data_IF_789152921870
#
_entry.id   IF_789152921870
#
_cell.length_a   1.000
_cell.length_b   1.000
_cell.length_c   1.000
_cell.angle_alpha   90.00
_cell.angle_beta   90.00
_cell.angle_gamma   90.00
#
_symmetry.space_group_name_H-M   'P 1'
#
loop_
_entity.id
_entity.type
_entity.pdbx_description
1 polymer ?
#
# COMPACT_ATOMS: atom_id res chain seq x y z
N UNK A 1 47.58 50.19 -22.19
CA UNK A 1 48.10 49.02 -21.99
C UNK A 1 46.61 48.31 -20.56
N UNK A 2 46.24 47.81 -21.62
CA UNK A 2 44.50 47.53 -21.10
C UNK A 2 43.97 46.00 -22.02
N UNK A 3 45.18 45.23 -22.96
CA UNK A 3 44.29 44.58 -23.18
C UNK A 3 45.44 42.76 -22.54
N UNK A 4 46.44 42.60 -21.40
CA UNK A 4 46.41 41.24 -20.81
C UNK A 4 45.92 41.18 -19.44
N UNK A 5 44.70 42.12 -19.55
CA UNK A 5 44.62 41.73 -17.96
C UNK A 5 43.10 40.60 -18.30
N UNK A 6 42.74 40.38 -19.10
CA UNK A 6 41.50 39.22 -19.69
C UNK A 6 41.99 37.78 -19.63
N UNK A 7 43.19 37.67 -20.59
CA UNK A 7 43.55 36.41 -21.10
C UNK A 7 43.88 35.58 -19.80
N UNK A 8 44.33 35.71 -18.52
CA UNK A 8 44.56 34.51 -17.25
C UNK A 8 43.19 34.32 -16.74
N UNK A 9 42.09 35.23 -16.97
CA UNK A 9 41.00 35.00 -16.33
C UNK A 9 40.33 33.69 -17.53
N UNK A 10 40.17 34.02 -18.72
CA UNK A 10 39.44 32.95 -19.75
C UNK A 10 40.62 31.93 -19.56
N UNK A 11 42.06 31.92 -19.60
CA UNK A 11 42.53 30.72 -19.47
C UNK A 11 42.19 29.44 -17.90
N UNK A 12 42.08 30.51 -17.08
CA UNK A 12 41.42 29.73 -15.90
C UNK A 12 40.18 28.71 -15.82
N UNK A 13 38.91 29.83 -16.86
CA UNK A 13 37.72 29.47 -17.20
C UNK A 13 37.99 27.87 -17.88
N UNK A 14 39.02 27.95 -18.93
CA UNK A 14 39.11 26.70 -19.66
C UNK A 14 39.90 25.37 -18.88
N UNK A 15 40.57 25.63 -18.17
CA UNK A 15 41.29 24.88 -17.56
C UNK A 15 40.30 24.68 -16.45
N UNK A 16 39.49 24.84 -15.54
CA UNK A 16 38.28 24.78 -14.54
C UNK A 16 37.35 23.56 -15.38
N UNK A 17 36.92 24.00 -16.55
CA UNK A 17 35.71 23.39 -17.59
C UNK A 17 36.12 21.95 -18.36
N UNK A 18 37.30 22.13 -18.30
CA UNK A 18 38.45 20.40 -18.84
C UNK A 18 38.92 19.91 -17.33
N UNK A 19 39.00 20.16 -16.24
CA UNK A 19 39.27 19.81 -15.15
C UNK A 19 37.61 19.16 -14.92
N UNK A 20 36.45 19.85 -14.76
CA UNK A 20 35.62 19.11 -14.49
C UNK A 20 34.65 18.26 -15.43
N UNK A 21 35.16 18.26 -16.49
CA UNK A 21 34.70 17.26 -17.67
C UNK A 21 35.58 16.03 -17.73
N UNK A 22 37.44 16.30 -16.93
CA UNK A 22 37.84 15.06 -16.99
C UNK A 22 37.23 14.15 -15.77
N UNK A 23 37.14 15.04 -14.20
CA UNK A 23 36.48 14.46 -13.39
C UNK A 23 35.03 13.90 -13.30
N UNK A 24 34.38 14.37 -14.18
CA UNK A 24 32.73 13.82 -14.16
C UNK A 24 33.07 12.61 -15.40
N UNK A 25 33.99 12.43 -16.42
CA UNK A 25 34.44 11.42 -16.94
C UNK A 25 34.85 10.23 -16.23
N UNK A 26 35.66 10.36 -14.97
CA UNK A 26 36.11 9.64 -14.09
C UNK A 26 35.02 8.73 -13.17
N UNK A 27 33.93 9.95 -12.69
CA UNK A 27 33.27 9.32 -11.55
C UNK A 27 31.91 8.42 -12.67
N UNK A 28 31.74 7.98 -14.23
CA UNK A 28 31.47 7.54 -14.65
C UNK A 28 31.80 5.84 -15.39
N UNK A 29 33.01 5.76 -14.91
CA UNK A 29 33.27 4.66 -14.44
C UNK A 29 32.51 3.47 -13.07
N UNK A 30 31.35 3.23 -13.65
CA UNK A 30 30.84 2.35 -13.17
C UNK A 30 31.52 1.27 -12.32
N UNK A 31 32.50 1.03 -11.99
CA UNK A 31 33.09 -0.35 -11.29
C UNK A 31 31.94 -1.32 -10.96
N UNK A 32 31.28 -1.82 -11.87
CA UNK A 32 30.32 -2.78 -11.57
C UNK A 32 31.39 -4.26 -11.02
N UNK A 33 31.37 -3.66 -9.54
CA UNK A 33 31.82 -4.87 -8.64
C UNK A 33 30.92 -6.05 -8.67
N UNK A 34 30.97 -6.61 -9.88
CA UNK A 34 30.55 -7.83 -10.11
C UNK A 34 30.14 -8.78 -8.37
N UNK A 35 28.79 -9.06 -7.84
CA UNK A 35 29.02 -9.51 -7.02
C UNK A 35 29.70 -11.00 -6.87
N UNK A 36 30.53 -11.23 -5.69
CA UNK A 36 31.65 -12.65 -5.62
C UNK A 36 31.38 -13.25 -5.08
N UNK A 37 29.59 -14.28 -5.59
CA UNK A 37 29.34 -15.31 -4.95
C UNK A 37 30.05 -15.99 -6.09
N UNK A 38 29.69 -17.67 -5.43
CA UNK A 38 29.84 -18.76 -6.26
C UNK A 38 29.69 -18.79 -7.68
N UNK A 39 30.31 -19.34 -8.64
CA UNK A 39 29.70 -19.35 -10.12
C UNK A 39 29.53 -20.76 -10.60
N UNK A 40 28.18 -20.90 -11.33
CA UNK A 40 27.72 -22.03 -11.92
C UNK A 40 27.80 -21.89 -13.19
N UNK A 41 27.39 -23.01 -13.65
CA UNK A 41 27.16 -23.25 -15.50
C UNK A 41 25.66 -22.58 -15.73
N UNK A 42 25.04 -22.02 -16.82
CA UNK A 42 24.23 -22.12 -16.81
C UNK A 42 23.00 -23.47 -16.91
N UNK A 43 23.77 -24.59 -17.61
CA UNK A 43 23.28 -25.47 -17.97
C UNK A 43 23.24 -26.57 -16.62
N UNK A 44 23.98 -26.45 -15.84
CA UNK A 44 24.05 -27.04 -14.16
C UNK A 44 22.73 -26.09 -13.75
N UNK A 45 22.29 -24.96 -13.87
CA UNK A 45 21.46 -23.94 -13.10
C UNK A 45 20.31 -24.75 -14.19
N UNK A 46 20.28 -24.80 -15.16
CA UNK A 46 18.75 -25.06 -15.53
C UNK A 46 18.64 -26.86 -15.07
N UNK A 47 19.69 -27.14 -14.85
CA UNK A 47 19.29 -28.82 -14.77
C UNK A 47 18.71 -29.06 -12.96
N UNK A 48 19.39 -28.52 -12.14
CA UNK A 48 19.18 -28.33 -10.97
C UNK A 48 17.93 -27.75 -10.32
N UNK A 49 17.91 -26.70 -10.99
CA UNK A 49 16.88 -25.37 -10.25
C UNK A 49 15.12 -26.27 -10.43
N UNK A 50 14.18 -26.09 -9.55
CA UNK A 50 13.01 -26.29 -9.75
C UNK A 50 12.24 -24.99 -10.26
N UNK A 51 12.42 -24.01 -9.98
CA UNK A 51 12.18 -22.54 -10.41
C UNK A 51 12.50 -22.02 -10.87
N UNK A 52 12.42 -20.45 -12.39
CA UNK A 52 13.12 -20.31 -12.54
C UNK A 52 11.93 -18.61 -13.24
N UNK A 53 12.96 -17.64 -13.21
CA UNK A 53 12.15 -16.22 -13.28
C UNK A 53 12.78 -15.88 -13.86
N UNK A 54 12.32 -15.15 -14.80
CA UNK A 54 13.08 -13.75 -15.58
C UNK A 54 12.70 -12.70 -15.46
N UNK A 55 13.48 -11.57 -15.08
CA UNK A 55 13.60 -10.38 -14.22
C UNK A 55 14.66 -9.19 -14.35
N UNK A 56 13.95 -7.89 -14.74
CA UNK A 56 14.54 -6.65 -15.44
C UNK A 56 15.11 -5.76 -14.19
N UNK A 57 16.00 -5.53 -14.35
CA UNK A 57 16.74 -4.72 -12.88
C UNK A 57 16.17 -2.96 -13.73
N UNK A 58 16.24 -2.27 -12.87
CA UNK A 58 16.08 -1.16 -13.18
C UNK A 58 16.49 -0.36 -14.29
N UNK A 59 17.59 -0.84 -14.66
CA UNK A 59 18.33 -0.36 -16.07
C UNK A 59 18.20 -1.48 -17.18
N UNK A 60 17.11 -2.48 -17.08
CA UNK A 60 15.91 -3.12 -18.18
C UNK A 60 17.05 -4.15 -18.61
N UNK A 61 18.42 -4.52 -17.79
CA UNK A 61 18.98 -5.69 -17.94
C UNK A 61 18.19 -6.79 -17.44
N UNK A 62 17.95 -8.14 -18.60
CA UNK A 62 17.33 -9.01 -18.21
C UNK A 62 18.66 -9.80 -17.48
N UNK A 63 17.64 -10.49 -16.46
CA UNK A 63 18.28 -11.68 -15.70
C UNK A 63 17.28 -13.10 -15.75
N UNK A 64 17.96 -14.39 -15.06
CA UNK A 64 17.20 -15.37 -14.83
C UNK A 64 17.44 -15.58 -13.76
N UNK A 65 16.68 -15.35 -12.64
CA UNK A 65 16.65 -16.10 -11.50
C UNK A 65 16.41 -17.68 -11.34
N UNK A 66 17.47 -18.10 -10.72
CA UNK A 66 17.42 -19.83 -10.66
C UNK A 66 17.09 -19.88 -9.12
N UNK A 67 16.08 -20.77 -8.94
CA UNK A 67 16.13 -21.61 -7.34
C UNK A 67 15.89 -22.88 -7.63
N UNK A 68 17.72 -23.40 -6.59
CA UNK A 68 17.53 -24.59 -6.84
C UNK A 68 18.21 -24.86 -5.03
N UNK A 69 18.15 -26.21 -5.04
CA UNK A 69 18.80 -26.71 -3.44
C UNK A 69 19.81 -28.21 -3.34
N UNK A 70 20.91 -28.02 -3.09
CA UNK A 70 21.85 -29.33 -3.31
C UNK A 70 21.51 -30.15 -2.07
N UNK A 71 20.68 -30.49 -1.02
CA UNK A 71 20.46 -31.27 -0.42
C UNK A 71 18.92 -31.66 -0.17
N UNK A 72 18.24 -31.52 -1.74
CA UNK A 72 16.85 -32.04 -2.02
C UNK A 72 16.28 -33.00 -1.78
N UNK A 73 15.59 -33.46 -0.77
CA UNK A 73 14.35 -34.70 -0.47
C UNK A 73 13.37 -35.01 -1.31
N UNK A 74 13.35 -35.49 -1.92
CA UNK A 74 11.63 -36.08 -2.63
C UNK A 74 10.63 -36.66 -1.82
N UNK A 75 9.46 -36.05 -1.79
CA UNK A 75 8.45 -37.09 -0.96
C UNK A 75 7.45 -37.10 -2.24
N UNK A 76 6.00 -37.52 -1.72
CA UNK A 76 4.78 -37.00 -2.20
C UNK A 76 3.50 -36.92 -0.97
N UNK A 77 2.91 -35.86 -1.70
CA UNK A 77 1.68 -35.59 -0.79
C UNK A 77 0.80 -36.94 -0.51
N UNK A 78 0.07 -37.21 0.54
CA UNK A 78 -0.08 -38.22 1.10
C UNK A 78 -1.92 -38.42 1.24
N UNK A 79 -2.16 -36.93 1.53
CA UNK A 79 -3.20 -36.42 1.77
C UNK A 79 -3.76 -35.04 0.51
N UNK A 80 -5.23 -34.71 0.47
CA UNK A 80 -5.60 -33.97 -0.01
C UNK A 80 -5.11 -32.82 0.87
N UNK A 81 -4.23 -31.42 0.17
CA UNK A 81 -3.98 -30.18 0.95
C UNK A 81 -5.05 -29.34 0.85
N UNK A 82 -6.30 -29.61 0.88
CA UNK A 82 -7.19 -27.83 0.84
C UNK A 82 -6.94 -26.96 0.83
N UNK A 83 -5.94 -26.40 1.53
CA UNK A 83 -5.15 -25.34 1.97
C UNK A 83 -4.12 -24.41 0.83
N UNK A 84 -3.53 -25.74 0.46
CA UNK A 84 -2.35 -25.34 -0.62
C UNK A 84 -2.82 -25.51 -1.88
N UNK A 85 -3.89 -25.76 -2.12
CA UNK A 85 -4.52 -26.59 -3.70
C UNK A 85 -3.70 -27.69 -4.19
N UNK A 86 -3.15 -28.39 -3.15
CA UNK A 86 -2.19 -29.26 -3.44
C UNK A 86 -3.19 -30.62 -3.59
N UNK A 87 -2.95 -31.92 -4.60
CA UNK A 87 -4.10 -33.36 -4.65
C UNK A 87 -2.92 -34.12 -4.01
N UNK A 88 -3.49 -35.22 -3.07
CA UNK A 88 -2.63 -36.30 -3.45
C UNK A 88 -2.13 -36.63 -4.27
N UNK A 89 -0.71 -37.62 -4.06
CA UNK A 89 -0.17 -37.89 -5.19
C UNK A 89 1.43 -36.55 -5.91
N UNK A 90 0.99 -35.16 -5.50
CA UNK A 90 1.73 -34.18 -5.71
C UNK A 90 3.21 -34.38 -5.25
N UNK A 91 4.11 -33.99 -6.40
CA UNK A 91 5.59 -34.02 -5.53
C UNK A 91 5.98 -33.01 -4.70
N UNK A 92 6.28 -33.06 -3.48
CA UNK A 92 7.31 -31.93 -3.16
C UNK A 92 8.72 -32.52 -2.84
N UNK A 93 9.24 -31.29 -2.85
CA UNK A 93 10.45 -30.83 -3.10
C UNK A 93 11.18 -30.19 -1.73
N UNK A 94 11.60 -31.01 -0.92
CA UNK A 94 11.95 -30.18 0.19
C UNK A 94 14.30 -29.96 0.80
N UNK A 95 14.27 -28.91 1.09
CA UNK A 95 15.98 -28.64 0.72
C UNK A 95 15.93 -26.96 1.49
N UNK A 96 17.52 -26.57 1.30
CA UNK A 96 17.61 -25.49 1.87
C UNK A 96 17.76 -24.31 0.35
N UNK A 97 17.07 -24.11 0.16
CA UNK A 97 16.86 -23.30 -1.48
C UNK A 97 17.37 -21.97 -1.43
N UNK A 98 18.22 -21.65 -2.48
CA UNK A 98 19.00 -20.81 -2.37
C UNK A 98 19.03 -20.13 -3.76
N UNK A 99 18.85 -18.82 -4.34
CA UNK A 99 19.04 -18.48 -5.81
C UNK A 99 20.30 -18.26 -6.34
N UNK A 100 20.43 -18.46 -7.46
CA UNK A 100 21.51 -17.77 -8.51
C UNK A 100 20.64 -16.87 -9.53
N UNK A 101 21.68 -15.93 -10.02
CA UNK A 101 21.17 -14.91 -10.94
C UNK A 101 21.82 -15.58 -12.20
N UNK A 102 21.64 -15.53 -13.38
CA UNK A 102 22.23 -15.64 -15.12
C UNK A 102 21.81 -14.22 -15.72
N UNK A 103 22.71 -13.25 -15.66
CA UNK A 103 22.45 -12.43 -16.57
C UNK A 103 22.52 -12.86 -17.95
N UNK A 104 21.47 -12.54 -19.07
CA UNK A 104 21.09 -12.73 -20.13
C UNK A 104 22.66 -12.68 -21.32
N UNK A 105 22.82 -13.74 -21.52
CA UNK A 105 24.05 -13.91 -22.59
C UNK A 105 25.87 -14.30 -21.81
N UNK A 106 25.18 -14.14 -20.71
CA UNK A 106 26.57 -14.81 -19.39
C UNK A 106 26.18 -16.32 -19.78
N UNK A 107 27.37 -17.11 -19.35
CA UNK A 107 27.86 -18.56 -19.54
C UNK A 107 27.78 -18.65 -17.59
N UNK A 108 27.87 -17.97 -17.04
CA UNK A 108 27.98 -18.36 -15.68
C UNK A 108 27.13 -17.62 -14.73
N UNK A 109 25.98 -18.06 -13.84
CA UNK A 109 25.62 -17.53 -12.72
C UNK A 109 25.94 -17.41 -11.42
N UNK A 110 25.86 -16.64 -10.85
CA UNK A 110 26.62 -15.94 -9.46
C UNK A 110 25.08 -16.68 -8.57
N UNK A 111 25.44 -17.40 -7.59
CA UNK A 111 24.74 -17.80 -6.58
C UNK A 111 24.52 -16.35 -5.43
N UNK A 112 23.46 -16.18 -4.86
CA UNK A 112 23.26 -14.73 -4.08
C UNK A 112 23.35 -15.78 -2.85
N UNK A 113 23.80 -14.69 -1.86
CA UNK A 113 23.27 -14.32 -0.04
C UNK A 113 21.87 -14.34 0.33
N UNK A 114 21.54 -14.02 -0.36
CA UNK A 114 19.75 -13.23 0.39
C UNK A 114 19.01 -14.63 0.61
N UNK A 115 18.46 -14.31 1.89
CA UNK A 115 17.78 -16.01 2.72
C UNK A 115 16.48 -15.48 1.41
N UNK A 116 15.93 -16.92 1.09
CA UNK A 116 14.37 -16.87 0.28
C UNK A 116 13.45 -16.77 1.13
N UNK A 117 13.76 -17.56 2.59
CA UNK A 117 12.65 -18.28 3.64
C UNK A 117 11.90 -19.25 2.81
N UNK A 118 12.18 -20.31 1.68
CA UNK A 118 11.37 -21.27 0.79
C UNK A 118 12.37 -22.53 1.12
N UNK A 119 11.63 -23.77 2.09
CA UNK A 119 12.41 -24.60 2.45
C UNK A 119 11.34 -25.69 1.57
N UNK A 120 10.24 -25.49 1.01
CA UNK A 120 9.80 -26.37 0.42
C UNK A 120 9.18 -26.13 -1.09
N UNK A 121 9.15 -26.67 -1.54
CA UNK A 121 8.19 -26.82 -3.50
C UNK A 121 7.22 -28.06 -3.47
N UNK A 122 6.41 -27.34 -4.41
CA UNK A 122 5.23 -28.33 -4.68
C UNK A 122 5.30 -28.28 -5.88
N UNK A 123 5.33 -28.87 -6.63
CA UNK A 123 5.49 -28.75 -7.80
C UNK A 123 3.55 -28.76 -8.81
N UNK A 124 3.54 -27.97 -9.56
CA UNK A 124 2.08 -27.45 -9.69
C UNK A 124 1.58 -25.63 -8.92
N UNK A 125 2.29 -25.82 -8.27
CA UNK A 125 2.15 -24.27 -7.22
C UNK A 125 2.40 -22.99 -8.54
N UNK A 126 1.43 -22.30 -9.03
CA UNK A 126 1.95 -21.22 -9.28
C UNK A 126 2.27 -20.02 -8.46
N UNK A 127 2.12 -20.05 -7.45
CA UNK A 127 1.84 -19.13 -6.33
C UNK A 127 3.36 -18.03 -6.24
N UNK A 128 4.34 -18.55 -6.82
CA UNK A 128 5.40 -17.73 -6.90
C UNK A 128 5.51 -17.42 -8.41
N UNK A 129 6.05 -15.47 -8.58
CA UNK A 129 5.63 -15.21 -9.71
C UNK A 129 6.33 -14.12 -10.00
N UNK A 130 6.49 -13.49 -11.13
CA UNK A 130 7.02 -12.28 -11.51
C UNK A 130 5.94 -11.01 -11.72
N UNK A 131 5.86 -10.03 -11.18
CA UNK A 131 5.47 -8.28 -11.33
C UNK A 131 6.38 -8.03 -12.14
N UNK A 132 5.93 -7.75 -13.88
CA UNK A 132 6.47 -6.84 -14.41
C UNK A 132 6.17 -5.81 -14.00
N UNK A 133 6.94 -4.82 -14.26
CA UNK A 133 7.18 -3.57 -13.99
C UNK A 133 6.50 -2.50 -15.37
N UNK A 134 7.28 -3.15 -16.31
CA UNK A 134 6.52 -2.08 -17.97
C UNK A 134 7.08 -1.13 -17.43
N UNK A 135 7.73 -0.37 -16.71
CA UNK A 135 8.29 1.18 -16.57
C UNK A 135 9.75 1.30 -16.86
N UNK A 136 10.56 2.10 -17.29
CA UNK A 136 11.79 2.34 -17.41
C UNK A 136 11.94 2.72 -15.56
N UNK A 137 13.23 2.25 -15.49
CA UNK A 137 13.56 2.65 -14.09
C UNK A 137 13.16 2.19 -12.53
N UNK A 138 12.21 0.86 -12.68
CA UNK A 138 11.12 0.48 -12.02
C UNK A 138 12.01 -0.80 -12.51
N UNK A 139 12.48 -2.10 -11.39
CA UNK A 139 12.90 -3.41 -11.76
C UNK A 139 11.37 -4.24 -11.29
N UNK A 140 11.79 -4.72 -12.55
CA UNK A 140 10.38 -6.19 -12.19
C UNK A 140 10.64 -6.54 -10.69
N UNK A 141 9.62 -7.21 -10.75
CA UNK A 141 9.74 -7.97 -8.55
C UNK A 141 9.21 -9.54 -8.79
N UNK A 142 10.30 -9.97 -8.27
CA UNK A 142 10.12 -11.32 -8.26
C UNK A 142 9.05 -11.73 -6.35
N UNK A 143 7.76 -12.33 -6.90
CA UNK A 143 6.98 -12.64 -5.32
C UNK A 143 7.27 -14.29 -4.95
N UNK A 144 8.06 -14.16 -3.95
CA UNK A 144 7.92 -15.95 -3.31
C UNK A 144 7.05 -15.89 -2.37
N UNK A 145 6.27 -16.64 -2.40
CA UNK A 145 4.72 -16.78 -1.49
C UNK A 145 4.77 -18.24 -1.07
N UNK A 146 4.28 -17.67 0.67
CA UNK A 146 4.11 -18.97 1.68
C UNK A 146 3.11 -18.61 1.97
N UNK A 147 2.58 -20.09 2.27
CA UNK A 147 1.50 -20.58 3.00
C UNK A 147 0.73 -19.32 4.15
N UNK A 148 0.05 -18.51 4.24
CA UNK A 148 -0.46 -17.49 5.76
C UNK A 148 -1.45 -18.15 6.13
N UNK A 149 -2.96 -18.75 5.34
CA UNK A 149 -4.12 -19.06 6.01
C UNK A 149 -5.15 -19.40 4.89
N UNK A 150 -6.54 -19.53 5.18
CA UNK A 150 -7.33 -20.32 4.58
C UNK A 150 -7.68 -19.58 2.91
N UNK A 151 -7.31 -18.32 3.06
CA UNK A 151 -7.54 -17.48 1.99
C UNK A 151 -6.54 -16.47 1.56
N UNK A 152 -5.36 -16.32 2.48
CA UNK A 152 -4.42 -15.53 1.91
C UNK A 152 -2.58 -16.26 1.84
N UNK A 153 -2.18 -15.66 0.83
CA UNK A 153 -0.41 -16.09 0.68
C UNK A 153 0.01 -15.19 1.77
N UNK A 154 1.38 -15.24 2.53
CA UNK A 154 2.25 -14.23 2.61
C UNK A 154 3.21 -13.83 1.52
N UNK A 155 3.56 -12.99 0.91
CA UNK A 155 4.30 -12.47 0.08
C UNK A 155 5.77 -11.73 0.74
N UNK A 156 6.74 -12.56 0.08
CA UNK A 156 8.25 -11.72 0.21
C UNK A 156 8.64 -11.51 -1.21
N UNK A 157 9.01 -10.07 -1.18
CA UNK A 157 9.62 -8.97 -2.58
C UNK A 157 11.20 -9.16 -2.99
N UNK A 158 11.60 -9.80 -3.99
CA UNK A 158 12.78 -9.22 -4.03
C UNK A 158 12.83 -8.59 -5.62
N UNK A 159 14.21 -7.86 -5.63
CA UNK A 159 14.57 -7.19 -6.79
C UNK A 159 15.76 -7.56 -7.26
N UNK A 160 16.36 -7.40 -8.55
CA UNK A 160 17.44 -7.31 -8.91
C UNK A 160 17.78 -6.02 -9.31
N UNK A 161 19.20 -5.62 -8.36
CA UNK A 161 19.65 -4.23 -7.98
C UNK A 161 20.88 -4.26 -8.38
N UNK A 162 21.75 -3.78 -9.20
CA UNK A 162 23.50 -3.59 -9.52
C UNK A 162 23.97 -5.45 -9.51
N UNK A 163 22.96 -6.24 -9.98
CA UNK A 163 23.42 -7.48 -10.41
C UNK A 163 23.35 -8.57 -8.98
N UNK A 164 22.67 -7.91 -8.10
CA UNK A 164 22.27 -9.03 -6.54
C UNK A 164 20.89 -9.12 -6.18
N UNK A 165 20.38 -9.87 -6.05
CA UNK A 165 18.75 -10.16 -5.80
C UNK A 165 18.81 -9.81 -4.16
N UNK A 166 18.19 -8.93 -4.12
CA UNK A 166 18.06 -7.93 -2.75
C UNK A 166 16.15 -8.26 -2.54
N UNK A 167 16.29 -8.33 -1.07
CA UNK A 167 15.17 -8.30 -0.54
C UNK A 167 14.80 -7.07 -0.24
N UNK A 168 13.02 -6.57 -0.64
CA UNK A 168 12.42 -5.27 -0.57
C UNK A 168 11.73 -5.51 0.95
N UNK A 169 11.51 -4.37 1.56
CA UNK A 169 10.99 -4.44 2.86
C UNK A 169 9.82 -3.46 2.72
N UNK A 170 8.43 -4.23 3.51
CA UNK A 170 7.11 -2.87 3.55
C UNK A 170 7.48 -1.82 4.62
N UNK A 171 6.76 -0.59 4.26
CA UNK A 171 6.92 0.74 4.95
C UNK A 171 5.43 0.93 5.02
N UNK A 172 5.09 1.56 6.23
CA UNK A 172 3.79 2.33 6.43
C UNK A 172 4.06 3.49 5.65
N UNK A 173 3.00 4.66 5.94
CA UNK A 173 2.86 5.64 4.72
C UNK A 173 3.56 6.85 5.59
N UNK A 174 4.03 6.58 7.24
CA UNK A 174 5.15 7.39 8.13
C UNK A 174 5.90 6.61 7.89
N UNK A 175 6.42 5.73 7.16
CA UNK A 175 8.24 5.61 7.16
C UNK A 175 8.36 4.49 8.34
N UNK A 176 7.23 3.58 9.13
CA UNK A 176 7.19 2.94 10.16
C UNK A 176 7.28 1.92 9.25
N UNK A 177 8.17 0.58 9.77
CA UNK A 177 8.40 -0.74 9.46
C UNK A 177 7.21 -1.20 9.34
N UNK A 178 6.51 -1.96 8.27
CA UNK A 178 5.24 -2.93 7.90
C UNK A 178 5.59 -4.07 8.10
N UNK A 179 6.91 -4.70 8.09
CA UNK A 179 7.39 -6.01 8.31
C UNK A 179 8.16 -6.18 7.09
N UNK A 180 8.62 -7.23 6.92
CA UNK A 180 9.52 -8.19 5.59
C UNK A 180 8.22 -8.66 4.34
N UNK A 181 7.07 -8.60 4.86
CA UNK A 181 6.19 -9.47 3.96
C UNK A 181 4.92 -8.52 3.85
N UNK A 182 3.98 -9.17 2.82
CA UNK A 182 2.63 -8.82 2.86
C UNK A 182 1.57 -9.84 2.70
N UNK A 183 0.50 -9.14 2.61
CA UNK A 183 -0.38 -10.50 2.33
C UNK A 183 -1.81 -10.68 0.91
N UNK A 184 -1.83 -11.79 0.42
CA UNK A 184 -2.93 -11.31 -0.85
C UNK A 184 -3.54 -12.71 -1.21
N UNK A 185 -4.70 -12.35 -1.27
CA UNK A 185 -5.68 -13.71 -1.52
C UNK A 185 -4.61 -14.58 -2.62
N UNK A 186 -4.98 -16.18 -2.80
CA UNK A 186 -4.03 -16.99 -3.47
C UNK A 186 -4.15 -16.72 -4.90
N UNK A 187 -5.36 -16.35 -5.66
CA UNK A 187 -6.15 -15.82 -7.30
C UNK A 187 -5.94 -15.07 -7.47
N UNK A 188 -5.19 -14.24 -7.97
CA UNK A 188 -5.37 -13.17 -8.81
C UNK A 188 -5.49 -12.10 -7.49
N UNK A 189 -4.77 -12.30 -6.61
CA UNK A 189 -4.70 -11.37 -5.41
C UNK A 189 -3.77 -10.12 -5.91
N UNK A 190 -2.86 -9.69 -6.38
CA UNK A 190 -1.96 -9.23 -6.73
C UNK A 190 -1.68 -8.48 -8.60
N UNK A 191 -1.93 -7.11 -8.42
CA UNK A 191 -1.90 -6.43 -9.84
C UNK A 191 -0.85 -5.19 -9.90
N UNK A 192 -0.58 -5.06 -10.75
CA UNK A 192 0.51 -3.52 -10.95
C UNK A 192 -0.62 -2.79 -11.47
N UNK A 193 -0.07 -1.66 -11.28
CA UNK A 193 -0.44 -0.26 -11.28
C UNK A 193 0.83 0.80 -11.98
N UNK A 194 0.40 1.37 -12.65
CA UNK A 194 1.02 2.82 -13.24
C UNK A 194 2.10 3.05 -11.84
N UNK A 195 3.47 4.11 -12.47
CA UNK A 195 4.13 4.64 -11.58
C UNK A 195 4.68 3.72 -10.29
N UNK A 196 5.30 2.65 -10.86
CA UNK A 196 5.94 1.56 -9.81
C UNK A 196 4.77 1.15 -8.65
N UNK A 197 3.32 1.02 -9.06
CA UNK A 197 2.73 0.81 -7.89
C UNK A 197 2.13 -0.99 -7.96
N UNK A 198 2.21 -1.22 -7.23
CA UNK A 198 1.61 -3.02 -6.80
C UNK A 198 0.45 -2.86 -5.46
N UNK A 199 -0.84 -3.27 -6.17
CA UNK A 199 -2.02 -3.45 -5.45
C UNK A 199 -2.25 -5.02 -4.93
N UNK A 200 -2.13 -5.37 -3.61
CA UNK A 200 -2.30 -6.36 -3.64
C UNK A 200 -4.03 -6.00 -2.70
N UNK A 201 -5.26 -7.38 -2.82
CA UNK A 201 -6.28 -7.64 -2.69
C UNK A 201 -6.53 -8.97 -1.53
N UNK A 202 -7.10 -8.76 -0.51
CA UNK A 202 -6.91 -9.97 0.75
C UNK A 202 -8.70 -9.64 1.37
N UNK A 203 -9.14 -11.26 1.50
CA UNK A 203 -10.61 -11.16 2.63
C UNK A 203 -10.59 -11.02 3.77
N UNK A 204 -10.94 -9.88 4.18
CA UNK A 204 -11.38 -9.74 6.14
C UNK A 204 -12.33 -10.59 6.19
N UNK A 205 -11.92 -11.66 6.77
CA UNK A 205 -12.91 -12.54 7.41
C UNK A 205 -13.92 -12.47 8.49
N UNK A 206 -12.81 -11.31 9.54
CA UNK A 206 -13.48 -10.67 10.23
C UNK A 206 -14.74 -9.88 10.44
N UNK A 207 -14.12 -8.76 8.97
CA UNK A 207 -15.05 -7.39 8.87
C UNK A 207 -16.42 -7.97 7.57
N UNK A 208 -15.74 -9.04 7.20
CA UNK A 208 -16.58 -9.25 5.84
C UNK A 208 -16.52 -8.24 4.61
N UNK A 209 -15.08 -8.00 4.52
CA UNK A 209 -15.06 -7.02 3.15
C UNK A 209 -13.68 -7.36 2.72
N UNK A 210 -13.38 -7.25 0.95
CA UNK A 210 -11.92 -7.22 0.82
C UNK A 210 -11.64 -5.75 1.03
N UNK A 211 -9.92 -6.01 1.78
CA UNK A 211 -9.19 -5.38 1.58
C UNK A 211 -8.28 -5.20 0.84
N UNK A 212 -7.88 -3.69 -0.02
CA UNK A 212 -6.86 -3.53 -0.97
C UNK A 212 -5.88 -2.57 -0.24
N UNK A 213 -4.65 -3.39 -0.58
CA UNK A 213 -3.28 -2.16 0.02
C UNK A 213 -2.83 -2.10 -1.76
N UNK A 214 -2.05 -0.79 -1.59
CA UNK A 214 -1.36 -0.17 -2.54
C UNK A 214 -0.31 0.02 -2.45
N UNK A 215 1.10 -0.16 -2.75
CA UNK A 215 2.25 -0.43 -2.15
C UNK A 215 2.89 0.58 -3.56
N UNK A 216 3.85 1.30 -2.86
CA UNK A 216 4.50 1.76 -4.38
C UNK A 216 6.26 1.84 -3.96
N UNK A 217 7.17 1.26 -5.11
CA UNK A 217 8.07 0.84 -5.14
C UNK A 217 9.36 2.29 -4.69
N UNK A 218 10.05 2.16 -3.97
CA UNK A 218 11.18 2.68 -3.77
C UNK A 218 11.92 2.12 -4.41
N UNK A 219 12.73 2.27 -5.73
CA UNK A 219 14.09 1.53 -5.77
C UNK A 219 15.13 1.60 -4.89
N UNK A 220 15.43 2.90 -4.64
CA UNK A 220 16.60 3.11 -4.01
C UNK A 220 17.28 2.56 -2.42
N UNK A 221 15.51 2.70 -1.62
CA UNK A 221 15.78 2.47 -0.29
C UNK A 221 15.33 1.07 -0.39
N UNK A 222 15.00 0.03 -1.14
CA UNK A 222 14.27 -1.60 -1.45
C UNK A 222 13.18 -1.25 -0.62
N UNK A 223 12.15 -0.41 -0.44
CA UNK A 223 10.97 -0.26 0.22
C UNK A 223 9.51 -0.66 -0.79
N UNK A 224 9.34 -0.92 -0.42
CA UNK A 224 7.28 -1.02 -0.81
C UNK A 224 6.75 -0.25 -0.15
N UNK A 225 6.51 1.22 -0.25
CA UNK A 225 5.88 2.19 0.56
C UNK A 225 4.29 2.27 0.50
N UNK A 226 3.53 1.48 1.75
CA UNK A 226 1.91 2.03 1.24
C UNK A 226 1.52 3.47 0.95
N UNK A 227 1.06 2.83 -0.39
CA UNK A 227 0.83 4.43 -1.27
C UNK A 227 -1.18 4.67 -0.48
N UNK A 228 -1.54 3.58 -1.00
CA UNK A 228 -3.14 3.89 -0.52
C UNK A 228 -3.48 2.42 0.03
N UNK A 229 -5.23 2.66 1.04
CA UNK A 229 -6.22 1.50 1.08
C UNK A 229 -7.11 1.69 0.78
N UNK A 230 -7.78 0.58 0.64
CA UNK A 230 -9.34 0.57 0.11
C UNK A 230 -9.99 -0.81 0.56
N UNK A 231 -11.61 -0.47 1.36
CA UNK A 231 -12.29 -1.68 1.68
C UNK A 231 -13.73 -1.69 0.95
N UNK A 232 -13.80 -2.80 0.09
CA UNK A 232 -15.06 -2.78 -0.31
C UNK A 232 -15.85 -4.36 -0.06
N UNK A 233 -16.93 -4.49 -0.33
CA UNK A 233 -18.08 -5.49 -0.24
C UNK A 233 -18.04 -6.81 -1.53
N UNK A 234 -17.30 -6.06 -2.47
CA UNK A 234 -16.91 -7.08 -3.59
C UNK A 234 -15.50 -7.24 -3.73
N UNK A 235 -14.91 -8.34 -4.74
CA UNK A 235 -13.73 -8.35 -4.82
C UNK A 235 -13.09 -7.54 -5.99
N UNK A 236 -14.01 -7.00 -6.64
CA UNK A 236 -13.62 -5.90 -7.81
C UNK A 236 -12.49 -4.73 -7.39
N UNK A 237 -11.46 -4.82 -8.15
CA UNK A 237 -10.49 -4.52 -8.65
C UNK A 237 -11.09 -2.72 -8.10
N UNK A 238 -10.77 -1.67 -6.94
CA UNK A 238 -10.76 -0.37 -7.21
C UNK A 238 -10.05 0.47 -8.29
N UNK A 239 -10.67 1.66 -8.71
CA UNK A 239 -10.04 2.56 -9.75
C UNK A 239 -8.95 2.96 -8.98
N UNK A 240 -8.21 3.86 -9.88
CA UNK A 240 -7.03 4.36 -9.15
C UNK A 240 -6.95 5.46 -8.89
N UNK A 241 -6.82 6.05 -7.92
CA UNK A 241 -6.92 7.32 -6.95
C UNK A 241 -8.36 7.30 -5.89
N UNK A 242 -8.73 6.14 -5.92
CA UNK A 242 -10.13 6.55 -4.75
C UNK A 242 -10.39 5.39 -3.50
N UNK A 243 -8.74 5.83 -3.14
CA UNK A 243 -8.50 4.99 -1.95
C UNK A 243 -8.93 5.87 -0.76
N UNK A 244 -8.62 5.47 0.72
CA UNK A 244 -8.81 5.94 1.68
C UNK A 244 -8.37 7.09 2.03
N UNK A 245 -6.94 7.14 1.57
CA UNK A 245 -6.07 8.27 1.63
C UNK A 245 -6.49 9.17 1.23
N UNK A 246 -7.20 9.45 0.04
CA UNK A 246 -7.54 10.80 -0.32
C UNK A 246 -9.05 10.86 -0.01
N UNK A 247 -9.22 10.22 0.59
CA UNK A 247 -11.20 10.23 1.10
C UNK A 247 -10.85 10.87 2.19
N UNK A 248 -9.98 10.11 3.47
CA UNK A 248 -10.14 10.83 4.35
C UNK A 248 -9.15 12.06 4.91
N UNK A 249 -7.95 12.36 3.98
CA UNK A 249 -7.91 13.91 3.79
C UNK A 249 -9.22 14.59 3.69
N UNK A 250 -9.32 14.22 2.23
CA UNK A 250 -10.70 15.81 2.21
C UNK A 250 -11.69 15.58 3.31
N UNK A 251 -12.19 14.58 4.24
CA UNK A 251 -12.77 14.53 5.40
C UNK A 251 -12.43 15.67 6.34
N UNK A 252 -11.07 15.22 6.32
CA UNK A 252 -10.16 16.25 7.66
C UNK A 252 -10.51 17.67 7.06
N UNK A 253 -10.16 18.11 5.48
CA UNK A 253 -10.28 19.03 5.12
C UNK A 253 -11.46 19.99 5.51
N UNK A 254 -12.62 19.10 5.35
CA UNK A 254 -14.06 19.55 5.25
C UNK A 254 -14.47 19.75 6.62
N UNK A 255 -13.82 18.97 7.88
CA UNK A 255 -14.02 18.79 9.36
C UNK A 255 -13.56 19.63 9.74
N UNK A 256 -12.00 20.28 9.44
CA UNK A 256 -11.43 21.17 10.13
C UNK A 256 -12.00 22.86 9.92
N UNK A 257 -12.99 22.71 8.88
CA UNK A 257 -13.83 24.11 8.66
C UNK A 257 -14.73 23.49 9.20
N UNK A 258 -15.41 22.72 9.50
CA UNK A 258 -16.86 22.79 10.24
C UNK A 258 -17.58 22.50 8.99
N UNK A 259 -17.28 21.93 8.04
CA UNK A 259 -18.15 21.67 6.64
C UNK A 259 -18.46 20.22 6.36
N UNK A 260 -19.53 20.16 5.67
CA UNK A 260 -20.40 19.11 5.08
C UNK A 260 -19.04 18.78 3.59
N UNK A 261 -18.90 17.65 3.65
CA UNK A 261 -17.39 17.35 2.82
C UNK A 261 -18.13 16.98 1.73
N UNK A 262 -17.43 17.98 0.48
CA UNK A 262 -17.84 18.58 -0.76
C UNK A 262 -19.14 19.73 -1.24
N UNK A 263 -19.27 20.51 0.00
CA UNK A 263 -20.03 21.33 0.22
C UNK A 263 -19.38 22.69 1.10
N UNK A 264 -19.24 23.95 0.45
CA UNK A 264 -18.52 24.60 1.34
C UNK A 264 -19.72 25.49 1.64
N UNK A 265 -21.00 25.87 1.26
CA UNK A 265 -21.91 26.29 1.45
C UNK A 265 -22.96 25.98 2.71
N UNK A 266 -22.13 24.92 3.25
CA UNK A 266 -23.18 23.63 4.27
C UNK A 266 -22.07 23.72 5.43
N UNK A 267 -22.43 24.51 6.35
CA UNK A 267 -20.97 24.33 7.61
C UNK A 267 -22.11 24.60 8.88
N UNK A 268 -21.12 24.15 10.32
CA UNK A 268 -21.46 24.15 11.34
C UNK A 268 -22.06 26.02 11.64
N UNK A 269 -22.67 26.44 12.60
CA UNK A 269 -23.28 27.46 12.97
C UNK A 269 -23.77 28.54 11.76
N UNK A 270 -24.63 27.38 10.75
CA UNK A 270 -25.89 28.24 10.01
C UNK A 270 -27.28 28.05 10.38
N UNK A 271 -28.04 28.92 10.12
CA UNK A 271 -29.21 29.07 10.86
C UNK A 271 -30.17 28.19 9.77
N UNK A 272 -31.33 27.67 10.28
CA UNK A 272 -32.16 26.50 9.74
C UNK A 272 -32.59 26.99 8.71
N UNK A 273 -33.13 28.29 8.86
CA UNK A 273 -33.35 28.68 7.56
C UNK A 273 -32.76 29.62 6.26
N UNK A 274 -31.27 29.28 6.74
CA UNK A 274 -29.87 29.07 5.60
C UNK A 274 -29.99 27.87 5.10
N UNK A 275 -30.02 26.55 5.80
CA UNK A 275 -29.91 25.30 5.81
C UNK A 275 -31.21 25.06 4.73
N UNK A 276 -32.48 25.60 5.10
CA UNK A 276 -33.94 25.07 4.18
C UNK A 276 -33.47 25.49 3.06
N UNK A 277 -33.06 26.90 3.18
CA UNK A 277 -33.13 28.16 1.41
C UNK A 277 -31.95 26.80 1.10
N UNK A 278 -30.72 26.64 1.00
CA UNK A 278 -29.90 25.72 0.12
C UNK A 278 -30.07 24.04 0.06
N UNK A 279 -30.59 23.33 0.80
CA UNK A 279 -30.82 22.50 0.80
C UNK A 279 -32.47 21.78 0.29
N UNK A 280 -33.16 22.91 0.74
CA UNK A 280 -34.38 22.45 0.54
C UNK A 280 -34.92 21.03 1.73
N UNK A 281 -36.08 20.54 1.35
CA UNK A 281 -36.55 20.17 2.44
C UNK A 281 -36.28 18.40 2.75
N UNK A 282 -36.06 18.36 3.51
CA UNK A 282 -35.28 17.55 4.25
C UNK A 282 -36.28 15.87 4.12
N UNK A 283 -35.89 14.93 3.94
CA UNK A 283 -36.27 13.18 3.76
C UNK A 283 -36.77 12.74 4.83
N UNK A 284 -36.61 13.47 5.99
CA UNK A 284 -37.19 13.28 7.60
C UNK A 284 -36.60 13.80 8.36
N UNK A 285 -37.26 13.83 9.60
CA UNK A 285 -36.90 14.34 10.52
C UNK A 285 -36.86 14.34 12.16
N UNK A 286 -35.84 14.11 12.64
CA UNK A 286 -36.26 13.28 13.96
C UNK A 286 -34.93 13.97 15.40
N UNK A 287 -35.19 13.65 16.52
CA UNK A 287 -34.60 14.11 17.59
C UNK A 287 -33.35 13.50 17.51
N UNK A 288 -32.55 13.52 17.53
CA UNK A 288 -31.08 12.68 17.95
C UNK A 288 -30.53 13.25 19.53
N UNK A 289 -28.77 12.84 19.67
CA UNK A 289 -28.60 13.20 20.73
C UNK A 289 -28.45 14.35 21.01
N UNK A 290 -28.19 15.19 19.72
CA UNK A 290 -27.53 17.09 19.58
C UNK A 290 -28.68 17.50 19.50
N UNK A 291 -29.56 17.13 19.71
CA UNK A 291 -31.03 18.07 19.11
C UNK A 291 -31.78 17.82 18.11
N UNK A 292 -32.06 18.33 17.69
CA UNK A 292 -33.25 17.88 16.16
C UNK A 292 -32.33 17.69 14.90
N UNK A 293 -32.74 16.38 13.82
CA UNK A 293 -32.13 16.29 12.82
C UNK A 293 -32.86 16.02 11.71
N UNK A 294 -31.77 16.82 10.53
CA UNK A 294 -32.70 16.70 9.26
C UNK A 294 -32.22 15.68 8.39
N UNK A 295 -32.86 14.74 8.27
CA UNK A 295 -31.79 13.81 7.48
C UNK A 295 -32.08 14.22 5.98
N UNK A 296 -30.87 13.99 5.25
CA UNK A 296 -30.93 13.88 3.57
C UNK A 296 -30.35 12.43 3.23
N UNK A 297 -29.89 12.47 2.19
CA UNK A 297 -30.10 11.07 1.28
C UNK A 297 -29.09 10.43 1.80
N UNK A 298 -27.40 10.99 2.02
CA UNK A 298 -26.29 10.66 2.81
C UNK A 298 -25.56 11.28 3.83
N UNK A 299 -26.05 12.11 4.28
CA UNK A 299 -25.99 13.14 5.48
C UNK A 299 -27.36 13.53 6.41
N UNK A 300 -26.88 13.81 7.33
CA UNK A 300 -28.01 14.63 8.15
C UNK A 300 -27.21 15.63 8.67
N UNK A 301 -28.02 16.76 9.19
CA UNK A 301 -27.58 18.20 9.79
C UNK A 301 -28.33 18.37 11.19
N UNK A 302 -27.77 18.23 12.48
CA UNK A 302 -28.65 18.58 13.84
C UNK A 302 -27.87 19.70 14.27
N UNK A 303 -28.82 20.37 14.66
CA UNK A 303 -29.59 21.79 15.13
C UNK A 303 -29.34 21.40 16.85
N UNK A 304 -29.31 22.86 17.54
CA UNK A 304 -28.57 23.08 18.93
C UNK A 304 -30.34 22.93 19.55
N UNK A 305 -31.17 22.67 18.89
CA UNK A 305 -32.64 22.61 19.84
C UNK A 305 -33.37 21.17 19.42
N UNK A 306 -33.88 20.79 19.88
CA UNK A 306 -35.17 19.82 19.74
C UNK A 306 -35.99 20.28 18.71
N UNK A 307 -36.90 19.10 18.17
CA UNK A 307 -38.07 19.38 17.22
C UNK A 307 -38.77 20.55 17.90
N UNK A 308 -39.24 20.23 19.12
CA UNK A 308 -40.44 21.10 19.53
C UNK A 308 -40.04 22.24 19.37
N UNK A 309 -38.33 22.48 19.82
CA UNK A 309 -38.11 24.00 20.27
C UNK A 309 -37.51 24.94 18.73
N UNK A 310 -37.31 24.24 17.69
CA UNK A 310 -36.65 24.66 16.67
C UNK A 310 -37.09 25.43 15.97
N UNK A 311 -36.35 26.69 16.09
CA UNK A 311 -36.97 27.93 15.59
C UNK A 311 -35.86 27.93 14.58
N UNK A 312 -36.41 29.25 13.38
CA UNK A 312 -35.63 29.51 12.05
C UNK A 312 -34.53 30.34 12.79
N UNK A 313 -33.95 30.86 13.70
CA UNK A 313 -32.91 30.88 13.99
C UNK A 313 -31.68 29.91 14.70
N UNK A 314 -32.23 28.64 15.35
CA UNK A 314 -31.67 27.34 15.37
C UNK A 314 -30.09 27.35 14.63
N UNK A 315 -29.00 26.94 15.35
CA UNK A 315 -28.15 26.40 14.57
C UNK A 315 -27.43 24.91 14.06
N UNK A 316 -26.73 24.70 13.27
CA UNK A 316 -26.13 23.76 13.03
C UNK A 316 -24.88 23.27 13.93
N UNK A 317 -25.56 22.43 14.41
CA UNK A 317 -24.59 21.96 15.50
C UNK A 317 -23.42 21.07 15.25
N UNK A 318 -24.30 19.99 14.24
CA UNK A 318 -23.45 19.34 13.72
C UNK A 318 -24.02 18.43 12.32
N UNK A 319 -23.27 17.73 11.65
CA UNK A 319 -23.30 17.42 10.60
C UNK A 319 -22.75 15.80 10.73
N UNK A 320 -24.20 14.83 9.89
CA UNK A 320 -23.55 13.71 10.16
C UNK A 320 -23.81 12.97 9.32
N UNK A 321 -22.36 12.12 9.01
CA UNK A 321 -22.39 11.22 7.56
C UNK A 321 -22.13 9.95 7.69
N UNK A 322 -23.41 9.35 7.21
CA UNK A 322 -23.86 7.63 6.77
C UNK A 322 -22.55 7.18 6.02
N UNK A 323 -21.43 6.53 6.70
CA UNK A 323 -20.73 6.03 6.17
C UNK A 323 -20.44 5.02 5.25
N UNK A 324 -21.43 4.27 5.03
CA UNK A 324 -22.24 3.34 4.48
C UNK A 324 -21.41 2.44 2.75
N UNK A 325 -20.51 3.64 2.15
CA UNK A 325 -19.41 3.44 1.04
C UNK A 325 -18.79 3.39 1.11
N UNK A 326 -17.48 3.41 2.31
CA UNK A 326 -16.24 3.70 2.42
C UNK A 326 -15.17 2.34 3.09
N UNK A 327 -16.50 1.49 4.07
CA UNK A 327 -15.89 0.61 5.44
C UNK A 327 -14.66 0.77 5.74
N UNK A 328 -14.65 1.62 6.08
CA UNK A 328 -13.33 2.43 6.67
C UNK A 328 -12.85 1.43 8.38
N UNK A 329 -12.23 1.24 8.67
CA UNK A 329 -11.62 0.54 9.98
C UNK A 329 -11.01 1.36 11.04
N UNK A 330 -11.35 1.39 12.35
CA UNK A 330 -10.34 2.59 13.28
C UNK A 330 -9.24 2.58 12.93
N UNK A 331 -8.45 1.55 12.18
CA UNK A 331 -7.08 1.42 12.21
C UNK A 331 -6.83 1.53 10.46
N UNK A 332 -7.70 2.10 9.48
CA UNK A 332 -7.67 2.99 8.06
C UNK A 332 -7.82 4.65 8.84
N UNK A 333 -8.54 4.97 9.55
CA UNK A 333 -8.70 5.93 10.28
C UNK A 333 -7.04 6.92 11.05
N UNK A 334 -6.43 5.68 12.35
CA UNK A 334 -5.34 6.04 12.42
C UNK A 334 -4.32 6.10 11.73
N UNK A 335 -3.90 5.34 10.75
CA UNK A 335 -3.20 4.94 9.92
C UNK A 335 -3.14 6.14 8.49
N UNK A 336 -4.33 7.05 8.63
CA UNK A 336 -4.51 8.37 7.26
C UNK A 336 -4.50 9.51 8.14
N UNK A 337 -4.99 9.90 9.16
CA UNK A 337 -5.29 10.89 10.15
C UNK A 337 -4.11 11.07 11.23
N UNK A 338 -3.65 10.16 11.59
CA UNK A 338 -2.71 9.77 12.96
C UNK A 338 -3.10 9.63 13.77
N UNK A 339 -2.48 9.96 14.83
CA UNK A 339 -3.20 10.08 16.80
C UNK A 339 -4.61 10.51 16.40
N UNK A 340 -5.58 10.09 17.52
CA UNK A 340 -6.32 10.47 17.48
C UNK A 340 -6.64 11.91 18.93
N UNK A 341 -7.21 12.58 18.76
CA UNK A 341 -6.96 13.37 20.29
C UNK A 341 -8.09 12.92 21.54
N UNK A 342 -8.59 11.83 21.17
CA UNK A 342 -8.84 11.37 21.78
C UNK A 342 -10.14 9.63 21.37
N UNK A 343 -9.84 8.79 21.96
CA UNK A 343 -10.78 7.53 21.66
C UNK A 343 -10.95 6.59 23.35
N UNK A 344 -12.23 6.13 23.33
CA UNK A 344 -12.75 6.08 24.53
C UNK A 344 -14.25 5.26 24.20
N UNK A 345 -14.67 4.19 25.22
CA UNK A 345 -15.73 3.38 25.22
C UNK A 345 -16.88 4.72 25.51
N UNK A 346 -17.76 4.29 24.30
CA UNK A 346 -19.03 5.11 25.36
C UNK A 346 -20.24 4.07 25.70
N UNK A 347 -20.17 3.55 26.71
CA UNK A 347 -21.54 3.18 27.09
C UNK A 347 -23.33 3.93 26.60
N UNK A 348 -23.28 4.86 26.75
CA UNK A 348 -24.78 5.12 26.58
C UNK A 348 -24.45 5.30 24.80
N UNK A 349 -23.59 5.24 23.91
CA UNK A 349 -23.95 4.61 22.44
C UNK A 349 -23.56 3.42 22.07
N UNK A 350 -23.10 2.34 23.25
CA UNK A 350 -22.77 1.18 22.93
C UNK A 350 -21.49 0.52 21.96
N UNK A 351 -20.46 1.63 21.79
CA UNK A 351 -19.14 1.62 20.90
C UNK A 351 -18.45 2.67 21.65
N UNK A 352 -17.19 2.46 20.67
CA UNK A 352 -15.97 3.75 20.71
C UNK A 352 -16.22 4.58 19.97
N UNK A 353 -16.22 6.20 20.87
CA UNK A 353 -16.12 7.41 20.18
C UNK A 353 -14.66 7.68 19.78
N UNK A 354 -14.17 7.88 18.79
CA UNK A 354 -13.12 8.63 18.12
C UNK A 354 -12.69 9.51 17.74
N UNK A 355 -12.13 10.44 18.86
CA UNK A 355 -12.34 12.04 18.09
C UNK A 355 -10.88 12.41 17.40
N UNK A 356 -10.96 13.55 16.73
CA UNK A 356 -9.74 14.68 16.12
C UNK A 356 -10.53 15.96 16.48
N UNK A 357 -9.54 16.59 17.11
CA UNK A 357 -10.08 18.20 17.28
C UNK A 357 -9.41 19.18 16.38
N UNK A 358 -9.42 20.11 15.30
CA UNK A 358 -8.65 20.87 14.86
C UNK A 358 -9.09 22.78 14.61
N UNK A 359 -8.41 22.73 16.36
CA UNK A 359 -8.63 24.28 16.60
C UNK A 359 -10.55 24.29 17.02
N UNK A 360 -11.27 24.90 16.92
CA UNK A 360 -12.57 25.23 17.08
C UNK A 360 -13.79 24.01 16.45
N UNK A 361 -13.01 23.24 15.82
CA UNK A 361 -14.07 21.99 14.89
C UNK A 361 -13.31 20.66 15.45
N UNK A 362 -14.44 19.87 15.32
CA UNK A 362 -13.82 18.41 15.25
C UNK A 362 -14.37 17.12 14.28
N UNK A 363 -14.19 16.14 14.01
CA UNK A 363 -14.74 14.70 13.48
C UNK A 363 -14.54 13.56 14.61
N UNK A 364 -15.51 13.07 14.86
CA UNK A 364 -15.78 11.81 15.61
C UNK A 364 -16.11 10.43 14.75
N UNK A 365 -15.60 9.35 15.12
CA UNK A 365 -16.06 8.29 14.59
C UNK A 365 -16.62 7.67 15.28
N UNK A 366 -17.48 6.89 14.69
CA UNK A 366 -18.33 5.73 16.00
C UNK A 366 -18.32 4.24 15.29
N UNK A 367 -17.90 3.15 16.17
CA UNK A 367 -17.60 2.25 16.02
C UNK A 367 -18.11 1.17 17.04
N UNK A 368 -18.98 0.06 17.23
CA UNK A 368 -19.21 -0.75 18.29
C UNK A 368 -18.13 -2.11 18.73
N UNK A 369 -17.37 -2.18 18.23
CA UNK A 369 -15.92 -2.75 18.98
C UNK A 369 -14.40 -2.70 17.86
N UNK A 370 -13.55 -2.80 18.75
CA UNK A 370 -12.24 -2.31 17.84
C UNK A 370 -11.76 -3.15 16.38
N UNK A 371 -12.94 -4.04 16.14
CA UNK A 371 -12.53 -4.60 14.61
C UNK A 371 -13.76 -4.23 13.83
N UNK A 372 -14.59 -3.44 14.45
CA UNK A 372 -15.67 -3.30 13.35
C UNK A 372 -15.22 -2.22 12.65
N UNK A 373 -16.15 -2.03 11.70
CA UNK A 373 -16.10 -0.96 10.67
C UNK A 373 -16.14 0.39 11.35
N UNK A 374 -16.43 1.31 10.98
CA UNK A 374 -17.24 3.03 10.96
C UNK A 374 -18.88 3.22 11.04
N UNK A 375 -19.12 2.99 11.97
CA UNK A 375 -20.61 2.87 11.64
C UNK A 375 -21.34 4.64 11.32
N UNK A 376 -20.97 5.41 11.76
CA UNK A 376 -21.02 6.56 11.57
C UNK A 376 -20.28 7.69 11.82
N UNK A 377 -19.91 8.97 11.63
CA UNK A 377 -18.95 10.06 11.49
C UNK A 377 -20.02 11.13 11.46
N UNK A 378 -19.30 11.92 12.62
CA UNK A 378 -19.99 13.20 13.15
C UNK A 378 -18.98 14.24 12.84
N UNK A 379 -19.20 15.56 12.10
CA UNK A 379 -18.88 16.97 12.43
C UNK A 379 -19.49 17.78 13.29
N UNK A 380 -18.13 18.39 13.85
CA UNK A 380 -18.83 19.40 14.97
C UNK A 380 -18.13 20.75 14.99
#
# INVERSE_FOLDING_TARGET
MTYMKHHTKWAFLMILTLVTSVLSSLFFVSSTVGASGEQITADQLKQQSRLSFTLRDAQETAYTVYIFAEDEEVSTLTELDSWGDNNAGDVIYTGSYHAAILKSGEAFGTVQHVNLELDTIILRQNSNFVVDSRESGIPDLLMITEWGSSNVNMIKTFVIQSGELKRVGYVLNDGKTGGDSTVATRDQGIRTLSDGRVQFRYYNNVQGIYEFNTFKMNVNQLQMRLDDTRNQKIAAWPNSGVGNRAYLKSLKDAASKGQLPGRTDIKTGLTLKTVQKKLGKPKSKSNGEWGAVYKYANFGIGFDAYLHELKSKSRVSVIELYNEKQYLSPDDIKLWLGKPSSEYYNEAVGGYEMIYKWGKHGIMFNYEEEDDLIDYTVIY
#
